data_IF_048601127190
#
_entry.id   IF_048601127190
#
_cell.length_a   1.000
_cell.length_b   1.000
_cell.length_c   1.000
_cell.angle_alpha   90.00
_cell.angle_beta   90.00
_cell.angle_gamma   90.00
#
_symmetry.space_group_name_H-M   'P 1'
#
loop_
_entity.id
_entity.type
_entity.pdbx_description
1 polymer ?
#
# COMPACT_ATOMS: atom_id res chain seq x y z
N UNK A 1 -21.08 9.90 31.33
CA UNK A 1 -20.43 10.87 30.72
C UNK A 1 -20.61 12.68 31.23
N UNK A 2 -21.88 12.75 31.26
CA UNK A 2 -21.73 14.42 32.13
C UNK A 2 -20.73 15.03 33.06
N UNK A 3 -20.76 13.93 33.65
CA UNK A 3 -19.98 13.82 35.48
C UNK A 3 -18.35 14.26 34.98
N UNK A 4 -18.17 13.45 33.92
CA UNK A 4 -16.59 13.77 33.33
C UNK A 4 -16.07 14.38 33.24
N UNK A 5 -17.00 15.15 32.19
CA UNK A 5 -16.83 16.52 31.59
C UNK A 5 -17.23 17.95 32.69
N UNK A 6 -18.03 17.67 33.44
CA UNK A 6 -18.16 18.63 34.50
C UNK A 6 -17.04 18.64 35.90
N UNK A 7 -16.33 17.62 36.09
CA UNK A 7 -14.73 17.32 36.28
C UNK A 7 -13.54 18.21 36.05
N UNK A 8 -13.42 18.29 34.41
CA UNK A 8 -12.43 18.91 33.76
C UNK A 8 -12.25 20.31 34.41
N UNK A 9 -10.89 20.31 34.35
CA UNK A 9 -10.55 22.22 34.67
C UNK A 9 -10.93 22.76 33.38
N UNK A 10 -11.64 24.22 33.98
CA UNK A 10 -12.27 25.18 32.80
C UNK A 10 -10.81 25.50 31.52
N UNK A 11 -9.89 25.32 32.14
CA UNK A 11 -8.68 25.88 31.19
C UNK A 11 -8.82 24.75 30.38
N UNK A 12 -8.71 23.82 30.06
CA UNK A 12 -8.43 22.63 29.32
C UNK A 12 -9.62 22.55 28.09
N UNK A 13 -11.03 23.00 28.22
CA UNK A 13 -12.13 22.84 27.78
C UNK A 13 -11.91 24.40 27.02
N UNK A 14 -11.37 25.48 27.80
CA UNK A 14 -10.62 27.11 26.97
C UNK A 14 -9.50 26.94 25.85
N UNK A 15 -8.92 25.85 26.21
CA UNK A 15 -7.61 25.71 24.90
C UNK A 15 -7.63 24.70 23.61
N UNK A 16 -8.92 24.42 23.63
CA UNK A 16 -9.59 23.56 22.62
C UNK A 16 -8.69 22.21 21.98
N UNK A 17 -8.39 21.84 23.33
CA UNK A 17 -7.66 20.59 23.26
C UNK A 17 -9.08 19.48 23.64
N UNK A 18 -10.06 19.60 24.53
CA UNK A 18 -11.37 19.21 23.98
C UNK A 18 -12.01 19.59 23.27
N UNK A 19 -12.68 18.78 22.16
CA UNK A 19 -13.63 18.99 21.51
C UNK A 19 -15.07 19.53 22.12
N UNK A 20 -14.90 20.76 21.95
CA UNK A 20 -16.74 21.16 22.01
C UNK A 20 -17.75 20.67 21.44
N UNK A 21 -18.69 20.11 22.16
CA UNK A 21 -20.03 19.10 21.19
C UNK A 21 -20.06 20.75 20.34
N UNK A 22 -20.50 19.90 18.91
CA UNK A 22 -21.23 20.68 18.11
C UNK A 22 -22.83 20.46 18.33
N UNK A 23 -23.61 21.46 18.96
CA UNK A 23 -25.03 21.37 19.22
C UNK A 23 -25.68 20.44 18.01
N UNK A 24 -25.17 21.31 16.36
CA UNK A 24 -25.75 20.74 15.41
C UNK A 24 -26.04 18.97 15.12
N UNK A 25 -24.86 18.49 15.37
CA UNK A 25 -24.37 17.14 15.09
C UNK A 25 -25.11 16.63 16.35
N UNK A 26 -25.87 17.00 17.41
CA UNK A 26 -26.10 16.09 18.79
C UNK A 26 -25.07 16.60 19.99
N UNK A 27 -23.93 17.31 19.69
CA UNK A 27 -23.30 17.12 21.16
C UNK A 27 -22.57 15.61 20.80
N UNK A 28 -21.40 15.49 22.17
CA UNK A 28 -20.41 13.96 22.13
C UNK A 28 -21.41 12.94 22.42
N UNK A 29 -21.14 11.87 22.02
CA UNK A 29 -21.95 10.83 21.87
C UNK A 29 -20.83 9.65 22.68
N UNK A 30 -21.72 8.57 22.92
CA UNK A 30 -20.54 7.53 23.50
C UNK A 30 -20.22 7.22 22.28
N UNK A 31 -20.10 7.05 21.01
CA UNK A 31 -20.28 6.37 20.04
C UNK A 31 -18.81 7.31 19.54
N UNK A 32 -18.87 8.13 19.61
CA UNK A 32 -17.92 8.92 19.37
C UNK A 32 -16.48 9.13 20.17
N UNK A 33 -16.84 8.54 21.69
CA UNK A 33 -16.03 8.45 22.27
C UNK A 33 -15.03 7.39 22.43
N UNK A 34 -15.83 6.03 21.81
CA UNK A 34 -15.63 4.72 21.35
C UNK A 34 -14.40 4.96 20.34
N UNK A 35 -14.92 5.66 19.17
CA UNK A 35 -14.31 5.66 18.11
C UNK A 35 -13.08 6.13 18.23
N UNK A 36 -12.49 7.39 19.04
CA UNK A 36 -11.69 8.46 19.18
C UNK A 36 -10.99 7.68 20.09
N UNK A 37 -10.83 6.94 21.14
CA UNK A 37 -10.42 5.85 21.95
C UNK A 37 -9.65 5.10 20.50
N UNK A 38 -10.03 3.83 20.11
CA UNK A 38 -9.95 2.78 19.31
C UNK A 38 -9.04 3.34 18.30
N UNK A 39 -9.63 4.65 17.66
CA UNK A 39 -8.69 5.04 16.59
C UNK A 39 -7.60 5.93 16.99
N UNK A 40 -7.08 6.27 18.15
CA UNK A 40 -6.14 6.75 18.79
C UNK A 40 -5.30 5.90 19.57
N UNK A 41 -5.61 4.89 20.10
CA UNK A 41 -4.49 3.07 20.96
C UNK A 41 -4.10 2.41 19.53
N UNK A 42 -4.74 2.04 18.25
CA UNK A 42 -4.47 1.40 17.54
C UNK A 42 -3.69 1.58 16.18
N UNK A 43 -3.76 2.94 15.76
CA UNK A 43 -2.70 3.49 15.08
C UNK A 43 -1.69 3.18 15.77
N UNK A 44 -1.05 3.98 16.87
CA UNK A 44 -0.28 4.21 17.65
C UNK A 44 0.72 3.02 17.26
N UNK A 45 -0.17 1.78 17.78
CA UNK A 45 0.40 0.21 18.00
C UNK A 45 1.28 -0.48 16.51
N UNK A 46 0.52 0.18 15.43
CA UNK A 46 0.62 0.04 14.19
C UNK A 46 1.81 1.09 13.66
N UNK A 47 2.27 1.83 14.28
CA UNK A 47 3.49 2.81 13.72
C UNK A 47 4.33 2.32 14.52
N UNK A 48 4.42 2.09 15.83
CA UNK A 48 5.30 1.09 16.55
C UNK A 48 5.57 0.25 16.15
N UNK A 49 4.95 -0.52 15.05
CA UNK A 49 4.98 -2.26 14.97
C UNK A 49 5.72 -1.74 13.62
N UNK A 50 5.31 -0.77 12.70
CA UNK A 50 5.92 -0.77 11.78
C UNK A 50 7.27 0.13 11.10
N UNK A 51 7.68 0.81 12.44
CA UNK A 51 8.84 1.34 12.31
C UNK A 51 10.01 0.06 13.14
N UNK A 52 9.13 -0.89 14.15
CA UNK A 52 10.19 -1.74 14.31
C UNK A 52 10.68 -2.80 13.24
N UNK A 53 9.51 -2.74 12.29
CA UNK A 53 9.73 -3.77 10.92
C UNK A 53 10.70 -3.25 10.09
N UNK A 54 10.36 -1.92 9.81
CA UNK A 54 11.39 -0.85 8.86
C UNK A 54 12.89 -1.04 9.61
N UNK A 55 13.32 -1.13 10.91
CA UNK A 55 14.57 -1.19 11.38
C UNK A 55 15.18 -2.64 11.12
N UNK A 56 14.15 -3.51 11.35
CA UNK A 56 14.54 -4.61 10.99
C UNK A 56 15.15 -5.36 9.34
N UNK A 57 14.33 -4.76 8.80
CA UNK A 57 14.70 -4.17 6.88
C UNK A 57 15.93 -3.80 6.73
N UNK A 58 16.54 -2.63 7.20
CA UNK A 58 17.16 -1.48 7.69
C UNK A 58 18.36 -2.84 8.28
N UNK A 59 18.43 -3.28 9.04
CA UNK A 59 19.02 -4.58 9.87
C UNK A 59 19.43 -5.63 8.77
N UNK A 60 18.68 -6.18 8.24
CA UNK A 60 19.07 -7.21 7.25
C UNK A 60 19.61 -6.93 5.97
N UNK A 61 19.64 -5.84 5.67
CA UNK A 61 20.10 -4.98 4.28
C UNK A 61 21.88 -4.80 4.73
N UNK A 62 22.06 -4.33 6.21
CA UNK A 62 23.25 -4.18 6.65
C UNK A 62 24.14 -5.44 6.60
N UNK A 63 23.39 -6.35 6.60
CA UNK A 63 24.26 -8.02 6.50
C UNK A 63 24.97 -8.06 5.06
N UNK A 64 24.31 -7.79 4.54
CA UNK A 64 24.83 -8.06 2.63
C UNK A 64 26.22 -6.97 2.55
N UNK A 65 26.47 -7.59 1.47
CA UNK A 65 28.26 -7.52 1.03
C UNK A 65 27.89 -5.97 -0.10
N UNK A 66 28.73 -4.92 0.32
CA UNK A 66 28.58 -3.47 -0.55
C UNK A 66 28.43 -4.02 -1.90
N UNK A 67 27.61 -2.84 -2.27
CA UNK A 67 27.37 -3.12 -3.93
C UNK A 67 27.65 -1.21 -4.51
N UNK A 68 28.77 -1.36 -4.87
CA UNK A 68 29.20 -0.52 -5.28
C UNK A 68 28.33 0.39 -6.53
N UNK A 69 28.74 1.66 -7.10
CA UNK A 69 27.86 2.40 -8.17
C UNK A 69 26.34 2.34 -7.93
N UNK A 70 25.61 2.18 -6.71
CA UNK A 70 24.16 1.95 -6.52
C UNK A 70 23.53 3.93 -6.07
N UNK A 71 24.30 4.76 -6.13
CA UNK A 71 24.27 6.04 -5.82
C UNK A 71 24.40 7.13 -6.75
N UNK A 72 24.99 7.06 -7.65
CA UNK A 72 25.87 8.16 -8.68
C UNK A 72 24.88 8.49 -9.55
N UNK A 73 25.08 9.62 -9.91
CA UNK A 73 23.57 10.24 -11.34
C UNK A 73 21.72 10.16 -10.26
N UNK A 74 22.21 10.79 -9.04
CA UNK A 74 20.77 10.87 -8.71
C UNK A 74 19.35 11.95 -8.98
N UNK A 75 19.79 12.06 -9.96
CA UNK A 75 19.06 13.48 -10.69
C UNK A 75 18.38 12.32 -12.03
N UNK A 76 19.18 11.96 -12.42
CA UNK A 76 18.85 10.29 -13.40
C UNK A 76 17.92 9.32 -12.76
N UNK A 77 18.46 8.71 -11.56
CA UNK A 77 17.63 8.15 -10.84
C UNK A 77 16.36 8.55 -10.39
N UNK A 78 15.90 9.54 -9.47
CA UNK A 78 15.02 10.34 -9.58
C UNK A 78 13.89 10.41 -10.55
N UNK A 79 14.24 10.72 -11.34
CA UNK A 79 13.46 10.60 -13.13
C UNK A 79 13.02 9.20 -13.51
N UNK A 80 13.93 8.27 -13.75
CA UNK A 80 14.06 7.08 -13.50
C UNK A 80 12.62 6.22 -12.64
N UNK A 81 12.86 6.39 -11.74
CA UNK A 81 11.81 6.18 -10.08
C UNK A 81 10.70 6.89 -10.98
N UNK A 82 10.39 8.03 -11.09
CA UNK A 82 9.15 8.59 -11.51
C UNK A 82 8.57 8.73 -12.35
N UNK A 83 9.35 7.94 -13.69
CA UNK A 83 8.88 7.62 -14.99
C UNK A 83 8.17 5.86 -15.11
N UNK A 84 8.79 4.90 -14.16
CA UNK A 84 8.50 3.57 -13.92
C UNK A 84 7.01 3.47 -13.37
N UNK A 85 7.53 4.65 -11.86
CA UNK A 85 6.02 4.77 -10.53
C UNK A 85 4.96 5.11 -11.48
N UNK A 86 4.84 6.55 -12.06
CA UNK A 86 4.14 7.22 -12.72
C UNK A 86 3.94 6.76 -13.62
N UNK A 87 4.34 6.28 -14.77
CA UNK A 87 4.05 5.57 -16.03
C UNK A 87 3.66 4.18 -15.97
N UNK A 88 4.21 3.25 -14.88
CA UNK A 88 3.89 2.01 -14.56
C UNK A 88 4.73 0.98 -16.17
N UNK A 89 5.92 1.57 -16.82
CA UNK A 89 6.57 1.20 -17.75
C UNK A 89 6.69 0.00 -17.75
N UNK A 90 7.24 -0.85 -16.77
CA UNK A 90 7.65 -2.01 -16.62
C UNK A 90 6.46 -2.67 -16.42
N UNK A 91 5.43 -2.60 -16.33
CA UNK A 91 4.07 -3.67 -16.49
C UNK A 91 3.26 -3.52 -17.94
N UNK A 92 3.86 -2.71 -18.95
CA UNK A 92 3.28 -2.32 -20.39
C UNK A 92 3.54 -3.46 -21.29
N UNK A 93 3.73 -4.60 -21.17
CA UNK A 93 3.35 -5.69 -21.65
C UNK A 93 2.39 -6.78 -21.15
N UNK A 94 1.30 -6.30 -20.22
CA UNK A 94 0.34 -6.72 -19.74
C UNK A 94 -0.46 -5.26 -19.82
N UNK A 95 -0.86 -5.26 -20.53
CA UNK A 95 -1.69 -3.87 -20.86
C UNK A 95 -3.25 -3.51 -19.97
N UNK A 96 -4.14 -4.59 -19.15
CA UNK A 96 -4.98 -4.70 -19.22
C UNK A 96 -4.63 -4.91 -17.28
N UNK A 97 -3.48 -5.25 -17.05
CA UNK A 97 -3.30 -5.36 -15.48
C UNK A 97 -2.43 -4.08 -15.29
N UNK A 98 -1.74 -3.71 -16.69
CA UNK A 98 -0.96 -2.12 -16.30
C UNK A 98 -1.65 -1.45 -15.88
N UNK A 99 -3.22 -0.98 -16.67
CA UNK A 99 -4.23 -0.19 -16.22
C UNK A 99 -4.35 -0.05 -14.68
N UNK A 100 -5.25 -1.28 -14.58
CA UNK A 100 -6.01 -1.52 -13.72
C UNK A 100 -4.82 -1.64 -12.24
N UNK A 101 -3.89 -1.75 -12.56
CA UNK A 101 -2.77 -1.57 -10.93
C UNK A 101 -2.28 -0.06 -11.25
N UNK A 102 -2.30 0.72 -12.15
CA UNK A 102 -2.15 1.72 -12.32
C UNK A 102 -3.12 2.72 -11.38
N UNK A 103 -3.96 2.42 -11.47
CA UNK A 103 -5.01 3.09 -10.91
C UNK A 103 -5.60 2.73 -9.59
N UNK A 104 -5.29 1.47 -9.21
CA UNK A 104 -5.41 0.71 -7.60
C UNK A 104 -3.64 1.74 -6.97
N UNK A 105 -2.65 1.68 -7.71
CA UNK A 105 -1.93 2.33 -7.38
C UNK A 105 -1.46 3.66 -6.71
N UNK A 106 -2.37 4.65 -7.68
CA UNK A 106 -2.54 6.04 -7.53
C UNK A 106 -3.52 6.13 -6.34
N UNK A 107 -4.28 5.36 -6.35
CA UNK A 107 -5.56 5.52 -5.55
C UNK A 107 -4.97 5.47 -3.81
N UNK A 108 -4.43 4.57 -3.95
CA UNK A 108 -3.47 4.34 -2.82
C UNK A 108 -3.07 5.40 -2.25
N UNK A 109 -2.25 6.16 -3.11
CA UNK A 109 -1.54 7.39 -2.92
C UNK A 109 -2.53 8.60 -2.95
N UNK A 110 -3.30 8.78 -3.47
CA UNK A 110 -4.69 9.77 -3.39
C UNK A 110 -5.20 9.92 -2.66
N UNK A 111 -6.02 8.08 -1.97
CA UNK A 111 -7.24 8.26 -1.11
C UNK A 111 -6.38 8.23 0.15
N UNK A 112 -4.97 8.14 0.68
CA UNK A 112 -4.42 8.31 2.17
C UNK A 112 -4.62 9.63 2.12
N UNK A 113 -4.67 10.87 1.88
CA UNK A 113 -5.65 11.79 1.91
C UNK A 113 -6.94 12.14 2.81
N UNK A 114 -7.57 11.12 2.23
CA UNK A 114 -8.55 10.87 2.75
C UNK A 114 -8.43 10.08 4.66
N UNK A 115 -7.85 9.35 4.46
CA UNK A 115 -7.64 8.24 5.72
C UNK A 115 -7.02 9.32 7.04
N UNK A 116 -5.84 10.43 6.15
CA UNK A 116 -6.01 11.68 7.04
C UNK A 116 -7.18 12.67 7.55
N UNK A 117 -8.16 12.79 6.99
CA UNK A 117 -9.57 13.29 6.77
C UNK A 117 -10.40 12.38 7.58
N UNK A 118 -9.92 11.34 7.72
CA UNK A 118 -10.63 10.68 8.80
C UNK A 118 -11.06 10.55 10.03
N UNK A 119 -9.76 10.95 10.40
CA UNK A 119 -9.18 11.16 11.77
C UNK A 119 -10.01 12.30 12.18
N UNK A 120 -9.75 13.48 11.61
CA UNK A 120 -10.61 14.68 11.87
C UNK A 120 -11.65 14.52 11.85
N UNK A 121 -12.40 14.17 11.07
CA UNK A 121 -14.11 13.84 10.54
C UNK A 121 -14.38 12.85 12.23
N UNK A 122 -13.44 12.57 13.13
CA UNK A 122 -14.06 11.59 14.17
C UNK A 122 -14.12 12.82 15.33
N UNK A 123 -13.74 13.79 15.04
CA UNK A 123 -13.72 14.95 16.14
C UNK A 123 -15.17 16.16 15.68
N UNK A 124 -15.09 16.33 14.20
CA UNK A 124 -16.10 17.53 13.75
C UNK A 124 -16.33 16.36 12.26
N UNK A 125 -17.55 15.92 12.38
CA UNK A 125 -17.75 14.92 11.15
C UNK A 125 -17.82 15.62 9.83
N UNK A 126 -18.01 16.66 9.45
CA UNK A 126 -17.90 17.81 8.20
C UNK A 126 -17.05 18.45 7.94
N UNK A 127 -15.88 17.90 9.02
CA UNK A 127 -14.66 18.13 8.71
C UNK A 127 -14.15 18.31 6.73
N UNK A 128 -13.41 19.01 6.14
CA UNK A 128 -12.85 18.93 5.30
C UNK A 128 -11.23 19.73 5.35
N UNK A 129 -10.19 18.90 4.71
CA UNK A 129 -8.71 19.34 5.02
C UNK A 129 -8.61 20.79 4.38
N UNK A 130 -7.87 22.07 5.08
CA UNK A 130 -7.37 23.42 4.59
C UNK A 130 -7.08 22.94 3.29
N UNK A 131 -7.50 23.76 2.67
CA UNK A 131 -7.17 24.01 0.90
C UNK A 131 -7.43 23.10 0.02
N UNK A 132 -7.37 21.68 0.36
CA UNK A 132 -7.62 20.84 -0.98
C UNK A 132 -9.00 19.93 -0.79
N UNK A 133 -9.58 20.34 0.50
CA UNK A 133 -11.06 19.69 0.85
C UNK A 133 -12.26 19.99 0.21
N UNK A 134 -11.79 21.91 0.08
CA UNK A 134 -12.88 22.42 -0.86
C UNK A 134 -12.56 22.55 -2.64
N UNK A 135 -11.80 22.15 -2.69
CA UNK A 135 -11.37 22.06 -4.26
C UNK A 135 -11.47 21.42 -5.18
N UNK A 136 -12.83 21.69 -5.94
CA UNK A 136 -13.05 20.65 -6.49
C UNK A 136 -12.17 19.57 -7.40
N UNK A 137 -10.88 19.81 -8.13
CA UNK A 137 -10.39 19.25 -8.56
C UNK A 137 -10.32 17.97 -7.97
N UNK A 138 -9.41 18.56 -6.84
CA UNK A 138 -8.77 17.51 -6.22
C UNK A 138 -10.21 16.50 -5.46
N UNK A 139 -11.62 17.03 -5.06
CA UNK A 139 -12.89 16.18 -4.82
C UNK A 139 -12.90 15.11 -6.22
N UNK A 140 -13.03 15.80 -6.97
CA UNK A 140 -12.97 14.41 -8.36
C UNK A 140 -11.58 13.83 -8.28
N UNK A 141 -10.94 13.77 -8.23
CA UNK A 141 -9.83 13.32 -8.19
C UNK A 141 -9.94 11.81 -7.40
N UNK A 142 -10.44 12.45 -6.03
CA UNK A 142 -10.72 11.70 -4.96
C UNK A 142 -11.74 10.04 -5.75
N UNK A 143 -12.95 10.70 -6.01
CA UNK A 143 -13.80 10.51 -6.56
C UNK A 143 -13.83 9.57 -7.82
N UNK A 144 -13.08 9.77 -8.54
CA UNK A 144 -12.26 9.13 -9.96
C UNK A 144 -12.02 8.04 -9.35
N UNK A 145 -10.29 8.12 -8.62
CA UNK A 145 -9.75 7.09 -8.20
C UNK A 145 -10.28 6.22 -7.59
N UNK A 146 -11.53 6.60 -6.61
CA UNK A 146 -12.16 5.68 -5.93
C UNK A 146 -12.57 4.73 -6.33
N UNK A 147 -13.49 4.63 -7.38
CA UNK A 147 -14.27 4.46 -7.90
C UNK A 147 -13.77 3.19 -9.57
N UNK A 148 -12.31 4.23 -9.70
CA UNK A 148 -11.52 3.60 -11.16
C UNK A 148 -10.74 2.59 -10.07
N UNK A 149 -10.15 3.26 -9.00
CA UNK A 149 -9.54 1.65 -8.32
C UNK A 149 -10.40 0.26 -8.15
N UNK A 150 -11.30 0.82 -7.50
CA UNK A 150 -12.67 -0.45 -7.45
C UNK A 150 -12.85 -1.37 -8.72
N UNK A 151 -12.72 -0.23 -9.51
CA UNK A 151 -12.82 -1.36 -11.20
C UNK A 151 -11.53 -2.27 -11.27
N UNK A 152 -10.35 -1.04 -11.06
CA UNK A 152 -9.16 -1.86 -11.14
C UNK A 152 -8.90 -3.11 -10.51
N UNK A 153 -9.52 -3.49 -9.08
CA UNK A 153 -8.95 -4.04 -8.21
C UNK A 153 -10.27 -5.49 -8.36
N UNK A 154 -11.11 -4.63 -9.42
CA UNK A 154 -12.23 -6.00 -9.85
C UNK A 154 -11.79 -6.99 -11.01
N UNK A 155 -11.09 -6.41 -11.85
CA UNK A 155 -10.63 -6.60 -12.90
C UNK A 155 -8.98 -7.84 -12.69
N UNK A 156 -8.23 -7.13 -11.68
CA UNK A 156 -6.86 -7.49 -11.26
C UNK A 156 -7.37 -8.76 -9.98
N UNK A 157 -8.36 -9.08 -9.58
CA UNK A 157 -9.17 -10.45 -9.12
C UNK A 157 -9.30 -10.96 -10.09
N UNK A 158 -10.13 -10.67 -10.69
CA UNK A 158 -10.72 -11.78 -12.00
C UNK A 158 -9.53 -12.58 -12.58
N UNK A 159 -8.52 -11.90 -13.16
CA UNK A 159 -7.41 -11.93 -13.78
C UNK A 159 -6.60 -13.09 -12.78
N UNK A 160 -6.78 -13.00 -11.33
CA UNK A 160 -5.90 -13.65 -10.59
C UNK A 160 -6.45 -14.65 -10.08
N UNK A 161 -8.02 -14.96 -10.02
CA UNK A 161 -8.94 -16.47 -10.09
C UNK A 161 -8.88 -16.96 -11.52
N UNK A 162 -9.01 -16.66 -12.84
CA UNK A 162 -8.76 -16.86 -13.72
C UNK A 162 -7.45 -17.63 -14.34
N UNK A 163 -6.32 -17.65 -13.34
CA UNK A 163 -4.96 -17.86 -13.81
C UNK A 163 -4.35 -18.35 -12.33
N UNK A 164 -5.33 -18.44 -11.56
CA UNK A 164 -5.15 -19.56 -10.35
C UNK A 164 -4.72 -20.91 -10.88
N UNK A 165 -3.69 -21.67 -9.83
CA UNK A 165 -3.29 -22.77 -10.35
C UNK A 165 -4.41 -24.16 -9.95
N UNK A 166 -5.41 -24.08 -9.62
CA UNK A 166 -6.68 -25.00 -9.78
C UNK A 166 -6.89 -24.72 -11.15
N UNK A 167 -7.19 -23.62 -11.79
CA UNK A 167 -8.00 -23.26 -12.93
C UNK A 167 -7.19 -23.18 -14.06
N UNK A 168 -5.59 -23.22 -13.73
CA UNK A 168 -4.51 -23.05 -15.09
C UNK A 168 -4.69 -24.58 -15.82
N UNK A 169 -4.42 -24.60 -17.04
CA UNK A 169 -3.87 -25.94 -17.92
C UNK A 169 -2.92 -26.38 -17.88
N UNK A 170 -2.50 -27.18 -17.12
CA UNK A 170 -1.24 -28.46 -16.96
C UNK A 170 -1.04 -28.97 -15.69
N UNK A 171 -0.01 -29.72 -15.63
CA UNK A 171 0.29 -30.40 -14.45
C UNK A 171 0.00 -29.46 -13.03
N UNK A 172 -1.14 -29.82 -12.39
CA UNK A 172 -0.84 -29.49 -11.04
C UNK A 172 -1.06 -27.58 -10.73
N UNK A 173 -1.18 -27.21 -12.25
CA UNK A 173 -1.21 -25.73 -11.79
C UNK A 173 -0.39 -24.70 -12.63
N UNK A 174 1.03 -25.70 -12.81
CA UNK A 174 2.56 -25.76 -13.09
C UNK A 174 2.64 -24.70 -14.01
N UNK A 175 1.59 -24.62 -15.06
CA UNK A 175 1.61 -23.79 -16.30
C UNK A 175 1.61 -22.28 -15.57
N UNK A 176 0.76 -22.38 -14.33
CA UNK A 176 0.29 -20.49 -14.05
C UNK A 176 1.36 -20.09 -13.34
N UNK A 177 1.50 -18.83 -13.75
CA UNK A 177 2.83 -17.56 -13.35
C UNK A 177 2.47 -17.83 -11.63
N UNK A 178 1.04 -18.14 -11.03
CA UNK A 178 0.90 -18.10 -9.71
C UNK A 178 1.08 -19.07 -8.83
N UNK A 179 1.71 -20.36 -9.72
CA UNK A 179 2.38 -21.60 -8.79
C UNK A 179 3.08 -21.57 -7.58
N UNK A 180 2.72 -22.02 -6.59
CA UNK A 180 3.27 -21.61 -5.43
C UNK A 180 3.40 -20.43 -4.95
N UNK A 181 2.49 -19.36 -5.17
CA UNK A 181 2.05 -18.17 -4.09
C UNK A 181 1.18 -18.51 -3.08
N UNK A 182 1.07 -17.35 -2.13
CA UNK A 182 0.96 -17.53 -0.90
C UNK A 182 -0.48 -16.55 -0.92
N UNK A 183 -1.78 -16.90 -1.69
CA UNK A 183 -3.26 -16.72 -2.11
C UNK A 183 -3.66 -16.16 -0.72
N UNK A 184 -3.43 -16.36 0.39
CA UNK A 184 -3.82 -15.27 2.04
C UNK A 184 -4.00 -14.16 1.69
N UNK A 185 -2.04 -13.62 1.46
CA UNK A 185 -1.64 -12.72 1.68
C UNK A 185 -2.10 -11.72 0.31
N UNK A 186 -2.21 -12.45 -0.46
CA UNK A 186 -2.81 -11.20 -1.60
C UNK A 186 -4.62 -11.08 -1.87
N UNK A 187 -5.50 -12.04 -1.14
CA UNK A 187 -6.60 -11.98 -0.52
C UNK A 187 -6.88 -11.22 0.08
N UNK A 188 -5.94 -10.93 1.06
CA UNK A 188 -6.58 -10.07 2.31
C UNK A 188 -6.08 -8.25 1.78
N UNK A 189 -4.87 -8.26 0.87
CA UNK A 189 -5.00 -7.01 0.69
C UNK A 189 -5.67 -6.64 -0.15
N UNK A 190 -6.24 -7.54 -1.16
CA UNK A 190 -7.47 -7.03 -2.13
C UNK A 190 -8.42 -6.74 -1.15
N UNK A 191 -9.09 -7.94 -0.01
CA UNK A 191 -10.26 -7.13 0.83
C UNK A 191 -9.70 -5.67 1.42
N UNK A 192 -8.87 -5.63 2.08
CA UNK A 192 -8.35 -4.43 2.15
C UNK A 192 -8.66 -3.13 1.72
N UNK A 193 -8.11 -3.43 0.68
CA UNK A 193 -8.24 -2.31 -0.33
C UNK A 193 -9.70 -1.94 -0.98
N UNK A 194 -10.45 -3.28 -1.34
CA UNK A 194 -11.92 -3.46 -1.32
C UNK A 194 -13.05 -2.11 -0.03
N UNK A 195 -12.64 -2.54 0.93
CA UNK A 195 -13.46 -2.47 1.93
C UNK A 195 -13.06 -1.17 2.33
N UNK A 196 -11.69 -0.66 2.03
CA UNK A 196 -10.95 1.25 2.35
C UNK A 196 -11.64 1.73 1.33
N UNK A 197 -11.99 1.24 -0.02
CA UNK A 197 -12.17 2.20 -1.01
C UNK A 197 -14.01 1.84 -0.76
N UNK A 198 -14.99 1.40 -0.13
CA UNK A 198 -16.06 1.64 0.11
C UNK A 198 -16.22 2.12 1.14
N UNK A 199 -15.81 2.19 1.94
CA UNK A 199 -15.72 3.64 3.41
C UNK A 199 -15.52 5.08 2.15
N UNK A 200 -14.46 4.75 2.22
CA UNK A 200 -13.82 6.16 0.95
C UNK A 200 -15.24 6.49 0.42
N UNK A 201 -16.28 5.64 -0.38
CA UNK A 201 -17.59 6.32 -1.28
C UNK A 201 -18.41 6.47 -0.27
N UNK A 202 -18.99 6.02 0.82
CA UNK A 202 -19.97 6.06 1.94
C UNK A 202 -19.45 7.36 2.45
N UNK A 203 -18.10 7.48 3.17
CA UNK A 203 -18.08 8.84 3.53
C UNK A 203 -18.16 9.90 2.35
N UNK A 204 -17.92 9.80 1.50
CA UNK A 204 -17.96 10.61 0.16
C UNK A 204 -19.93 11.16 0.33
N UNK A 205 -20.79 9.88 0.05
CA UNK A 205 -21.90 10.18 0.38
C UNK A 205 -22.59 10.34 1.54
N UNK A 206 -22.17 10.32 2.68
CA UNK A 206 -22.13 11.16 3.89
C UNK A 206 -21.89 12.47 3.70
N UNK A 207 -20.91 12.66 3.42
CA UNK A 207 -20.72 14.46 3.19
C UNK A 207 -21.62 14.97 2.61
N UNK A 208 -21.42 14.47 0.94
CA UNK A 208 -22.61 15.05 0.33
C UNK A 208 -24.18 15.35 0.78
N UNK A 209 -24.67 14.65 1.34
CA UNK A 209 -25.80 14.61 2.15
C UNK A 209 -25.89 15.62 3.10
N UNK A 210 -24.50 16.43 4.19
CA UNK A 210 -24.64 16.86 5.34
C UNK A 210 -24.36 18.11 3.91
N UNK A 211 -23.87 18.49 3.40
CA UNK A 211 -23.82 19.82 2.34
C UNK A 211 -24.90 20.02 1.56
N UNK A 212 -25.71 18.97 1.34
CA UNK A 212 -27.00 19.63 0.73
C UNK A 212 -28.04 20.09 2.03
N UNK A 213 -27.59 19.93 3.20
CA UNK A 213 -28.62 20.58 4.39
C UNK A 213 -27.60 21.46 4.77
N UNK A 214 -26.55 21.73 5.31
CA UNK A 214 -25.70 22.54 6.05
C UNK A 214 -25.47 23.89 4.77
N UNK A 215 -25.29 23.97 3.77
CA UNK A 215 -24.60 24.56 2.49
C UNK A 215 -25.96 24.71 1.21
N UNK A 216 -27.33 24.80 1.40
CA UNK A 216 -27.77 24.17 0.36
C UNK A 216 -27.81 25.53 -1.09
N UNK A 217 -27.10 26.34 -0.97
CA UNK A 217 -26.39 27.02 -2.25
C UNK A 217 -24.93 26.28 -2.80
N UNK A 218 -24.26 25.18 -2.32
CA UNK A 218 -23.45 24.59 -2.66
C UNK A 218 -23.65 23.58 -4.03
N UNK A 219 -23.22 23.85 -5.00
CA UNK A 219 -23.50 22.70 -6.20
C UNK A 219 -22.66 21.52 -5.70
N UNK A 220 -23.98 20.69 -5.51
CA UNK A 220 -23.65 18.86 -5.51
C UNK A 220 -22.71 18.61 -6.52
N UNK A 221 -23.07 18.55 -7.58
CA UNK A 221 -22.95 18.39 -8.97
C UNK A 221 -21.01 18.45 -9.10
N UNK A 222 -20.68 19.84 -8.79
CA UNK A 222 -19.54 20.36 -9.03
C UNK A 222 -18.81 19.74 -7.84
N UNK A 223 -19.36 19.30 -6.43
CA UNK A 223 -17.99 19.21 -5.33
C UNK A 223 -18.60 17.91 -5.32
N UNK A 224 -19.46 16.73 -5.53
CA UNK A 224 -19.87 15.21 -5.99
C UNK A 224 -20.28 14.56 -7.01
N UNK A 225 -19.06 14.83 -8.50
CA UNK A 225 -19.77 14.59 -9.51
C UNK A 225 -19.97 12.91 -9.88
N UNK A 226 -19.55 12.11 -8.83
CA UNK A 226 -20.07 10.55 -8.92
C UNK A 226 -20.39 10.49 -7.37
N UNK A 227 -20.77 10.85 -6.47
CA UNK A 227 -21.51 10.33 -5.36
C UNK A 227 -22.27 11.11 -4.59
N UNK A 228 -22.57 12.56 -5.16
CA UNK A 228 -23.91 12.92 -5.08
C UNK A 228 -25.34 12.75 -5.24
N UNK A 229 -25.37 11.58 -5.68
CA UNK A 229 -26.54 11.34 -6.27
C UNK A 229 -26.70 10.32 -4.80
N UNK A 230 -25.73 10.32 -3.93
CA UNK A 230 -25.85 8.97 -2.68
C UNK A 230 -26.35 10.10 -1.84
N UNK A 231 -26.61 11.65 -1.80
CA UNK A 231 -27.48 12.27 -0.88
C UNK A 231 -28.50 11.81 -0.44
N UNK A 232 -29.47 11.16 -1.58
CA UNK A 232 -30.55 11.26 -1.67
C UNK A 232 -30.80 9.51 -0.59
N UNK A 233 -29.94 8.97 -0.56
CA UNK A 233 -30.40 7.57 -0.30
C UNK A 233 -29.85 8.00 1.69
N UNK A 234 -29.47 9.19 2.14
CA UNK A 234 -29.68 9.78 3.29
C UNK A 234 -30.55 10.82 3.70
N UNK A 235 -31.76 11.07 2.98
CA UNK A 235 -32.29 11.48 3.00
C UNK A 235 -33.02 12.47 4.39
N UNK A 236 -34.06 10.79 4.82
CA UNK A 236 -34.44 10.72 5.55
C UNK A 236 -33.88 10.49 7.44
N UNK A 237 -32.52 10.49 7.35
CA UNK A 237 -31.20 10.25 8.55
C UNK A 237 -31.54 11.77 8.91
N UNK A 238 -31.33 11.98 9.99
CA UNK A 238 -31.13 13.63 10.61
C UNK A 238 -29.73 13.76 10.33
N UNK A 239 -29.32 15.13 11.11
CA UNK A 239 -27.88 15.57 11.14
C UNK A 239 -26.86 15.05 12.45
N UNK A 240 -27.84 14.55 13.43
CA UNK A 240 -26.81 13.78 14.19
C UNK A 240 -26.87 12.21 14.26
N UNK A 241 -27.89 11.94 13.09
CA UNK A 241 -27.79 10.39 12.91
C UNK A 241 -26.74 10.23 11.57
N UNK A 242 -26.12 10.90 10.41
CA UNK A 242 -25.62 11.30 9.78
C UNK A 242 -23.80 11.50 10.46
N UNK A 243 -23.96 12.12 11.84
CA UNK A 243 -22.93 12.60 12.15
C UNK A 243 -22.50 11.16 12.71
N UNK A 244 -23.04 10.62 13.07
CA UNK A 244 -23.15 8.96 13.76
C UNK A 244 -22.63 8.20 13.10
N UNK A 245 -22.99 8.07 11.43
CA UNK A 245 -22.50 7.26 10.65
C UNK A 245 -20.92 7.51 10.10
N UNK A 246 -21.34 8.76 10.16
CA UNK A 246 -19.38 9.37 10.06
C UNK A 246 -18.58 8.58 10.50
N UNK A 247 -19.00 8.52 11.77
CA UNK A 247 -18.00 8.30 13.39
C UNK A 247 -18.04 6.92 12.70
N UNK A 248 -19.26 5.60 12.90
CA UNK A 248 -19.21 4.70 12.49
C UNK A 248 -18.06 4.40 11.50
N UNK A 249 -18.42 4.83 9.86
CA UNK A 249 -17.53 4.52 8.84
C UNK A 249 -16.35 4.94 8.63
N UNK A 250 -15.80 6.14 9.26
CA UNK A 250 -14.43 6.83 9.51
C UNK A 250 -14.02 5.55 10.70
N UNK A 251 -14.43 5.52 11.66
CA UNK A 251 -13.91 4.20 12.74
C UNK A 251 -13.34 3.08 11.59
N UNK A 252 -14.49 2.36 11.45
CA UNK A 252 -13.88 0.86 10.77
C UNK A 252 -12.56 1.38 9.13
N UNK A 253 -13.02 2.37 8.57
CA UNK A 253 -12.25 2.69 7.65
C UNK A 253 -10.22 3.14 8.51
N UNK A 254 -10.41 3.34 9.46
CA UNK A 254 -9.25 3.85 10.43
C UNK A 254 -8.61 2.55 10.65
N UNK A 255 -9.47 1.78 11.10
CA UNK A 255 -8.89 0.24 12.20
C UNK A 255 -8.91 -0.78 11.10
N UNK A 256 -9.60 -0.72 9.79
CA UNK A 256 -8.94 -1.40 8.43
C UNK A 256 -7.78 -1.46 8.08
N UNK A 257 -7.39 0.00 7.96
CA UNK A 257 -6.18 0.90 7.47
C UNK A 257 -4.93 0.20 8.82
N UNK A 258 -5.46 0.19 9.63
CA UNK A 258 -4.51 -0.16 10.60
C UNK A 258 -3.83 -1.04 10.76
N UNK A 259 -5.19 -2.26 10.92
CA UNK A 259 -5.33 -3.71 10.92
C UNK A 259 -3.88 -4.42 10.33
N UNK A 260 -4.48 -3.61 8.98
CA UNK A 260 -3.66 -3.94 7.55
C UNK A 260 -1.78 -3.68 7.78
N UNK A 261 -1.90 -2.17 8.36
CA UNK A 261 -0.52 -1.88 9.32
C UNK A 261 0.09 -2.82 9.91
N UNK A 262 -0.46 -3.32 11.09
CA UNK A 262 -0.21 -4.39 12.09
C UNK A 262 0.38 -5.45 11.47
N UNK A 263 -0.99 -6.04 11.21
CA UNK A 263 -0.43 -7.14 9.63
C UNK A 263 1.18 -7.45 8.77
N UNK A 264 1.07 -6.30 8.41
CA UNK A 264 2.39 -6.45 7.60
C UNK A 264 3.18 -6.54 7.97
N UNK A 265 2.95 -5.69 9.32
CA UNK A 265 4.84 -5.11 10.71
C UNK A 265 4.79 -7.07 11.04
N UNK A 266 3.56 -7.57 11.15
CA UNK A 266 4.30 -9.15 11.47
C UNK A 266 4.44 -10.05 10.76
N UNK A 267 4.41 -9.50 9.31
CA UNK A 267 4.15 -10.65 8.39
C UNK A 267 5.69 -10.01 7.35
N UNK A 268 6.95 -9.98 7.70
CA UNK A 268 7.88 -9.54 6.81
C UNK A 268 7.89 -9.80 4.73
N UNK A 269 7.36 -10.94 5.45
CA UNK A 269 7.69 -11.93 3.70
C UNK A 269 6.30 -11.68 2.94
N UNK A 270 5.68 -10.27 3.49
CA UNK A 270 4.27 -10.00 2.91
C UNK A 270 4.32 -9.57 1.61
N UNK A 271 5.18 -9.54 0.69
CA UNK A 271 5.90 -8.74 -0.28
C UNK A 271 5.02 -8.10 -1.08
N UNK A 272 4.21 -8.71 -1.57
CA UNK A 272 2.94 -8.31 -2.17
C UNK A 272 1.67 -7.00 -1.46
N UNK A 273 2.11 -6.86 0.18
CA UNK A 273 2.38 -5.57 0.69
C UNK A 273 3.37 -4.70 0.91
N UNK A 274 4.26 -5.39 1.01
CA UNK A 274 5.32 -4.63 1.44
C UNK A 274 6.23 -3.59 0.05
N UNK A 275 5.68 -4.43 -1.03
CA UNK A 275 6.86 -3.67 -2.00
C UNK A 275 6.22 -1.99 -2.56
N UNK A 276 4.94 -1.99 -1.72
CA UNK A 276 4.69 -0.48 -1.79
C UNK A 276 5.77 0.57 -1.36
N UNK A 277 6.48 0.39 -0.29
CA UNK A 277 7.54 0.78 0.42
C UNK A 277 8.67 0.38 -0.13
N UNK A 278 9.42 -1.02 -0.82
CA UNK A 278 10.38 -1.04 -0.78
C UNK A 278 10.83 -1.42 -2.58
N UNK A 279 9.26 -0.98 -2.93
CA UNK A 279 9.61 -0.74 -4.05
C UNK A 279 10.47 1.00 -5.16
N UNK A 280 10.29 2.15 -4.09
CA UNK A 280 10.93 2.98 -4.41
C UNK A 280 12.55 2.94 -4.06
N UNK A 281 12.72 2.38 -3.25
CA UNK A 281 14.35 2.08 -2.97
C UNK A 281 14.90 1.06 -3.75
N UNK A 282 13.98 0.31 -4.06
CA UNK A 282 14.72 -0.67 -5.23
C UNK A 282 14.45 -0.63 -6.62
N UNK A 283 13.87 0.14 -7.13
CA UNK A 283 13.96 1.20 -8.68
C UNK A 283 14.83 2.35 -8.52
N UNK A 284 15.17 2.78 -7.08
CA UNK A 284 16.31 4.36 -7.43
C UNK A 284 17.42 3.73 -7.03
N UNK A 285 17.96 2.58 -6.35
CA UNK A 285 19.35 1.58 -7.03
C UNK A 285 19.08 0.77 -7.31
N UNK A 286 18.34 0.93 -8.84
CA UNK A 286 18.94 -0.10 -10.05
C UNK A 286 20.65 0.03 -10.37
N UNK A 287 20.96 -0.72 -11.40
CA UNK A 287 22.57 -0.81 -11.15
C UNK A 287 22.73 0.39 -12.20
N UNK A 288 21.76 0.45 -12.99
CA UNK A 288 22.18 1.59 -14.29
C UNK A 288 21.08 2.77 -13.88
N UNK A 289 21.56 4.00 -13.57
CA UNK A 289 20.64 4.86 -13.69
C UNK A 289 19.51 5.33 -14.13
N UNK A 290 19.89 4.91 -15.61
CA UNK A 290 18.60 5.20 -16.75
C UNK A 290 17.40 3.79 -16.78
N UNK A 291 17.98 2.98 -16.08
CA UNK A 291 16.89 1.66 -16.23
C UNK A 291 16.57 1.35 -17.54
N UNK A 292 17.40 1.70 -18.38
CA UNK A 292 17.34 1.57 -19.82
C UNK A 292 17.48 -0.31 -19.96
N UNK A 293 18.72 -0.76 -19.28
CA UNK A 293 18.78 -2.40 -19.14
C UNK A 293 18.71 -3.01 -18.01
N UNK A 294 17.79 -3.71 -17.34
CA UNK A 294 16.89 -4.16 -16.02
C UNK A 294 18.41 -4.25 -15.10
N UNK A 295 19.07 -5.51 -15.76
CA UNK A 295 20.09 -6.17 -14.76
C UNK A 295 21.43 -4.84 -14.95
N UNK A 296 21.84 -4.92 -16.27
CA UNK A 296 23.37 -4.86 -16.13
C UNK A 296 24.29 -5.80 -16.93
N UNK A 297 25.54 -5.33 -17.35
CA UNK A 297 26.17 -6.40 -17.50
C UNK A 297 26.15 -7.63 -16.28
N UNK A 298 26.28 -8.52 -16.44
CA UNK A 298 27.00 -9.73 -15.38
C UNK A 298 27.96 -9.23 -14.70
N UNK A 299 28.31 -9.83 -13.53
CA UNK A 299 29.27 -9.48 -12.45
C UNK A 299 30.13 -10.60 -12.82
N UNK A 300 31.56 -10.48 -12.59
CA UNK A 300 32.04 -12.09 -12.52
C UNK A 300 32.14 -12.80 -11.18
N UNK A 301 32.12 -14.01 -11.23
CA UNK A 301 32.07 -14.88 -9.87
C UNK A 301 32.99 -14.37 -9.21
N UNK A 302 32.92 -14.37 -7.93
CA UNK A 302 33.85 -14.08 -6.88
C UNK A 302 34.16 -15.07 -5.83
N UNK A 303 35.59 -14.69 -5.21
CA UNK A 303 36.36 -15.61 -4.14
C UNK A 303 37.13 -14.87 -3.24
N UNK A 304 36.24 -14.65 -2.47
CA UNK A 304 36.82 -13.87 -1.18
C UNK A 304 36.68 -12.30 -1.73
N UNK A 305 36.06 -12.18 -2.43
CA UNK A 305 35.69 -10.92 -2.81
C UNK A 305 36.38 -10.36 -4.15
N UNK A 306 37.50 -11.20 -4.53
CA UNK A 306 38.01 -11.24 -5.98
C UNK A 306 37.76 -11.92 -6.82
N UNK A 307 37.41 -11.12 -8.27
CA UNK A 307 37.23 -11.61 -9.77
C UNK A 307 37.55 -13.08 -9.40
N UNK A 308 36.88 -14.19 -10.30
CA UNK A 308 37.26 -15.74 -10.18
C UNK A 308 37.97 -16.01 -11.48
N UNK A 309 39.21 -16.14 -11.80
CA UNK A 309 39.85 -16.96 -12.73
C UNK A 309 40.19 -18.34 -12.76
N UNK A 310 40.76 -19.14 -13.68
CA UNK A 310 40.42 -20.45 -13.67
C UNK A 310 41.83 -21.24 -12.70
N UNK A 311 43.16 -19.61 -12.76
CA UNK A 311 44.25 -20.21 -11.88
C UNK A 311 43.92 -20.03 -10.07
N UNK A 312 42.73 -19.42 -10.01
CA UNK A 312 42.03 -18.99 -8.82
C UNK A 312 41.59 -20.58 -8.24
N UNK A 313 41.24 -21.54 -8.83
CA UNK A 313 40.54 -22.82 -9.09
C UNK A 313 41.82 -23.66 -8.18
N UNK A 314 42.73 -23.56 -8.06
CA UNK A 314 44.08 -24.88 -8.22
C UNK A 314 44.20 -24.27 -6.17
N UNK A 315 43.75 -22.67 -6.03
CA UNK A 315 44.53 -22.31 -4.87
C UNK A 315 42.90 -22.26 -3.75
N UNK A 316 42.33 -22.88 -4.11
CA UNK A 316 41.18 -22.95 -3.12
C UNK A 316 41.16 -23.73 -2.12
N UNK A 317 40.61 -23.26 -0.92
CA UNK A 317 40.90 -23.45 0.55
C UNK A 317 39.13 -24.31 0.72
N UNK A 318 39.68 -25.02 1.49
CA UNK A 318 38.13 -25.66 2.56
C UNK A 318 37.51 -24.59 3.45
N UNK A 319 36.47 -24.75 2.68
CA UNK A 319 35.35 -23.47 3.31
C UNK A 319 35.40 -22.03 2.45
N UNK A 320 36.52 -21.65 1.19
CA UNK A 320 35.86 -20.66 0.42
C UNK A 320 34.95 -20.81 -0.69
N UNK A 321 33.85 -20.27 -0.50
CA UNK A 321 33.13 -20.29 -1.57
C UNK A 321 32.31 -19.09 -2.66
N UNK A 322 32.30 -19.89 -3.80
CA UNK A 322 32.55 -19.65 -5.02
C UNK A 322 31.28 -18.96 -5.35
N UNK A 323 30.90 -17.59 -5.38
CA UNK A 323 29.79 -16.84 -5.15
C UNK A 323 28.84 -16.62 -4.29
N UNK A 324 27.98 -17.24 -3.91
CA UNK A 324 27.08 -17.16 -2.91
C UNK A 324 26.92 -18.60 -2.53
N UNK A 325 27.30 -18.46 -0.71
CA UNK A 325 26.72 -19.74 -0.53
C UNK A 325 25.90 -19.68 0.79
N UNK A 326 25.67 -18.40 1.54
CA UNK A 326 24.50 -18.05 2.26
C UNK A 326 24.23 -16.75 2.35
N UNK A 327 23.52 -16.52 2.71
CA UNK A 327 22.79 -14.91 2.79
C UNK A 327 23.28 -14.08 3.14
N UNK A 328 24.45 -13.69 3.74
CA UNK A 328 25.37 -12.81 3.58
C UNK A 328 26.06 -12.48 3.03
N UNK A 329 26.15 -13.46 2.01
CA UNK A 329 26.97 -13.32 0.38
C UNK A 329 26.34 -12.46 -0.78
N UNK A 330 25.11 -12.19 -0.27
CA UNK A 330 24.53 -11.35 -1.40
C UNK A 330 24.68 -9.74 -0.95
N UNK A 331 24.25 -9.32 -1.72
CA UNK A 331 24.71 -7.83 -1.64
C UNK A 331 23.50 -7.15 -1.24
N UNK A 332 23.76 -6.14 -0.79
CA UNK A 332 21.94 -5.43 0.27
C UNK A 332 21.26 -5.11 -0.81
N UNK A 333 21.56 -4.62 -1.76
CA UNK A 333 21.12 -4.85 -3.07
C UNK A 333 19.86 -5.75 -3.17
N UNK A 334 21.06 -6.98 -3.45
CA UNK A 334 19.96 -8.33 -4.02
C UNK A 334 19.21 -8.57 -2.59
N UNK A 335 19.88 -8.88 -1.10
CA UNK A 335 18.42 -8.46 -0.12
C UNK A 335 17.35 -7.64 -0.14
N UNK A 336 17.47 -6.30 -0.69
CA UNK A 336 16.19 -5.84 -0.76
C UNK A 336 15.24 -6.15 -2.04
N UNK A 337 15.83 -7.02 -3.03
CA UNK A 337 15.22 -7.14 -4.00
C UNK A 337 14.49 -8.53 -3.91
N UNK A 338 15.17 -9.73 -3.16
CA UNK A 338 13.94 -10.62 -2.66
C UNK A 338 12.80 -10.20 -1.49
N UNK A 339 13.26 -8.95 -0.53
CA UNK A 339 12.27 -8.21 0.18
C UNK A 339 11.14 -7.76 -0.64
N UNK A 340 11.72 -7.17 -1.85
CA UNK A 340 10.57 -6.56 -2.77
C UNK A 340 9.81 -7.30 -3.41
N UNK A 341 9.97 -9.20 -3.52
CA UNK A 341 8.99 -9.81 -4.28
C UNK A 341 7.68 -10.09 -4.06
N UNK A 342 6.76 -9.99 -4.97
CA UNK A 342 5.21 -9.66 -5.39
C UNK A 342 4.55 -10.90 -5.83
N UNK A 343 5.55 -12.27 -5.64
CA UNK A 343 5.00 -13.32 -6.15
C UNK A 343 4.29 -13.46 -7.55
N UNK A 344 4.69 -12.22 -8.39
CA UNK A 344 3.95 -12.25 -9.82
C UNK A 344 4.44 -13.19 -10.85
N UNK A 345 5.57 -14.23 -10.47
CA UNK A 345 5.98 -15.50 -11.10
C UNK A 345 6.43 -14.87 -12.47
N UNK A 346 6.86 -13.28 -12.42
CA UNK A 346 7.47 -13.51 -13.94
C UNK A 346 8.52 -13.46 -13.81
N UNK A 347 9.65 -14.13 -13.35
CA UNK A 347 10.76 -14.68 -13.41
C UNK A 347 10.72 -15.83 -13.76
N UNK A 348 9.71 -16.99 -13.23
CA UNK A 348 9.23 -17.90 -13.56
C UNK A 348 8.69 -18.44 -14.72
N UNK A 349 7.81 -16.97 -15.56
CA UNK A 349 7.52 -17.42 -16.76
C UNK A 349 8.26 -16.84 -18.11
N UNK A 350 9.58 -16.73 -17.60
CA UNK A 350 10.67 -15.86 -18.37
C UNK A 350 11.86 -17.59 -18.10
N UNK A 351 12.02 -17.99 -17.19
CA UNK A 351 13.05 -19.17 -17.17
C UNK A 351 12.98 -20.11 -18.09
N UNK A 352 13.93 -20.74 -18.64
CA UNK A 352 14.60 -21.90 -19.77
C UNK A 352 13.85 -23.40 -18.99
N UNK A 353 14.10 -23.05 -17.92
CA UNK A 353 14.15 -23.86 -17.46
C UNK A 353 12.78 -24.48 -16.62
N UNK A 354 11.72 -23.92 -16.37
CA UNK A 354 10.71 -23.92 -16.08
C UNK A 354 9.71 -23.81 -17.43
N UNK A 355 10.27 -23.48 -18.20
CA UNK A 355 8.96 -23.68 -19.46
C UNK A 355 9.82 -25.27 -20.27
N UNK A 356 10.52 -25.66 -19.52
CA UNK A 356 11.08 -27.15 -20.17
C UNK A 356 10.79 -28.01 -19.43
N UNK A 357 9.75 -27.67 -18.53
CA UNK A 357 8.90 -28.93 -17.57
C UNK A 357 10.20 -29.20 -16.26
N UNK A 358 11.70 -28.47 -16.16
CA UNK A 358 12.74 -28.98 -15.41
C UNK A 358 12.21 -28.30 -13.65
N UNK A 359 12.73 -29.04 -12.31
CA UNK A 359 11.74 -28.81 -11.14
C UNK A 359 12.11 -27.53 -10.78
N UNK A 360 13.28 -26.44 -11.19
CA UNK A 360 13.46 -25.34 -10.94
C UNK A 360 12.49 -23.73 -11.10
N UNK A 361 12.48 -23.18 -9.86
CA UNK A 361 11.68 -22.32 -10.12
C UNK A 361 12.06 -21.23 -9.13
N UNK A 362 12.20 -20.18 -10.18
CA UNK A 362 13.33 -18.93 -9.58
C UNK A 362 12.11 -18.37 -8.40
N UNK A 363 10.93 -18.02 -8.71
CA UNK A 363 10.25 -18.04 -7.55
C UNK A 363 10.03 -18.49 -6.45
N UNK A 364 10.05 -19.37 -6.40
CA UNK A 364 10.02 -20.29 -5.08
C UNK A 364 11.36 -20.33 -4.60
N UNK A 365 12.82 -20.45 -5.38
CA UNK A 365 13.77 -20.02 -4.33
C UNK A 365 14.30 -19.16 -4.01
N UNK A 366 13.31 -17.65 -4.46
CA UNK A 366 13.45 -16.83 -3.85
C UNK A 366 12.41 -16.31 -2.70
N UNK A 367 11.49 -17.24 -2.33
CA UNK A 367 10.75 -17.24 -1.47
C UNK A 367 11.12 -17.99 -0.31
N UNK A 368 12.19 -18.74 -0.35
CA UNK A 368 12.67 -19.54 0.58
C UNK A 368 14.00 -18.72 1.13
#
# INVERSE_FOLDING_TARGET
>A
MSAVLASMPAHLVASGIVPTPDDRFGGFSAIQGVALALCFVIPLIGWALLFRQLGRFVALYRLGQPDAGRTGSPGTRTWTLAKEFLGHTRMSRLKVVAVAHWFTALAFLILFTTLVNAFFQLVQPDYRLPIIGHFPPFEWLVEVFAWAGLIGLAVLIAIRQKNHPRSAAGEGGRRSRFFGSTFWQAYYVEATIFFVTICILLLRGLESAMVSRLEPETSLALHFPLTGWMSGLFSGVSLPGLATWVYVVATIKILISFAWMITISLQPTMGVAWHRFLAFPNIWFKREASGRTALGAAKPLTIGGKPFDMEAMEELEEGDTLGVGKVEDFTWKGLLDFSTCTECGRCQSQCPAWNTDKPLSPKLLMMT
#
